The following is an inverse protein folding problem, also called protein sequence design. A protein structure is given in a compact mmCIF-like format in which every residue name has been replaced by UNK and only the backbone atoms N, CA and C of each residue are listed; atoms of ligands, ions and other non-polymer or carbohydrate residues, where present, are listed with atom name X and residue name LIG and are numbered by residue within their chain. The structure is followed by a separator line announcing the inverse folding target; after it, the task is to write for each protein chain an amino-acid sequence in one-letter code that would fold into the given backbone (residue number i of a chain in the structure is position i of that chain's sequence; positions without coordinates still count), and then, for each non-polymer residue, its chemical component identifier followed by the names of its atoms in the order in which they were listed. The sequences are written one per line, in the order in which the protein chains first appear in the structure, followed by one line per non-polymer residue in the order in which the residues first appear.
data_IF_306227731567
#
_entry.id   IF_306227731567
#
_cell.length_a   1.000
_cell.length_b   1.000
_cell.length_c   1.000
_cell.angle_alpha   90.00
_cell.angle_beta   90.00
_cell.angle_gamma   90.00
#
_symmetry.space_group_name_H-M   'P 1'
#
loop_
_entity.id
_entity.type
_entity.pdbx_description
1 polymer ?
#
# COMPACT_ATOMS: atom_id res chain seq x y z
N UNK A 1 16.01 1.37 -10.17
CA UNK A 1 15.49 1.51 -9.31
C UNK A 1 14.43 2.81 -9.82
N UNK A 2 13.53 3.24 -8.87
CA UNK A 2 12.99 4.46 -9.03
C UNK A 2 12.83 5.88 -7.60
N UNK A 3 13.27 6.66 -8.36
CA UNK A 3 13.48 7.91 -8.13
C UNK A 3 12.46 8.68 -7.17
N UNK A 4 12.35 9.33 -5.99
CA UNK A 4 11.86 9.97 -5.30
C UNK A 4 10.97 11.25 -5.90
N UNK A 5 9.73 11.14 -5.80
CA UNK A 5 7.99 11.88 -6.97
C UNK A 5 7.96 11.71 -8.22
N UNK A 6 8.88 10.46 -8.72
CA UNK A 6 8.47 9.81 -9.63
C UNK A 6 7.02 9.05 -9.86
N UNK A 7 6.14 9.13 -10.65
CA UNK A 7 4.84 8.26 -10.91
C UNK A 7 5.43 7.49 -12.04
N UNK A 8 5.74 5.93 -11.53
CA UNK A 8 5.69 4.41 -12.72
C UNK A 8 4.63 3.39 -12.53
N UNK A 9 4.33 3.02 -13.59
CA UNK A 9 3.54 2.56 -13.44
C UNK A 9 4.10 0.88 -14.56
N UNK A 10 3.88 -0.41 -14.05
CA UNK A 10 3.91 -1.13 -14.88
C UNK A 10 2.84 -1.46 -16.09
N UNK A 11 3.39 -2.03 -17.57
CA UNK A 11 2.78 -2.42 -18.81
C UNK A 11 3.19 -3.53 -19.11
N UNK A 12 1.91 -4.15 -19.51
CA UNK A 12 2.34 -5.55 -20.15
C UNK A 12 0.49 -6.38 -20.28
N UNK A 13 0.23 -7.54 -20.83
CA UNK A 13 -0.98 -8.06 -20.76
C UNK A 13 -1.51 -8.58 -19.68
N UNK A 14 -3.18 -9.09 -19.35
CA UNK A 14 -3.49 -9.26 -18.43
C UNK A 14 -2.56 -10.90 -18.42
N UNK A 15 -2.52 -11.36 -17.01
CA UNK A 15 -1.79 -12.28 -16.81
C UNK A 15 -0.14 -12.14 -16.42
N UNK A 16 0.42 -10.47 -16.81
CA UNK A 16 1.94 -10.66 -16.98
C UNK A 16 2.52 -10.91 -15.39
N UNK A 17 1.78 -10.54 -14.51
CA UNK A 17 2.87 -10.33 -13.30
C UNK A 17 2.31 -8.94 -12.30
N UNK A 18 1.47 -7.75 -13.37
CA UNK A 18 2.35 -6.87 -12.58
C UNK A 18 1.63 -6.20 -11.10
N UNK A 19 0.04 -7.04 -10.98
CA UNK A 19 -0.46 -7.16 -9.75
C UNK A 19 0.66 -7.95 -8.80
N UNK A 20 1.33 -9.22 -9.32
CA UNK A 20 1.75 -9.69 -8.28
C UNK A 20 3.15 -9.83 -8.08
N UNK A 21 3.79 -8.24 -8.83
CA UNK A 21 4.78 -7.42 -8.92
C UNK A 21 4.40 -6.48 -7.28
N UNK A 22 3.48 -5.50 -7.84
CA UNK A 22 2.95 -5.11 -6.65
C UNK A 22 2.87 -6.01 -5.20
N UNK A 23 2.08 -6.98 -5.18
CA UNK A 23 2.10 -7.54 -4.16
C UNK A 23 3.59 -7.88 -3.40
N UNK A 24 4.60 -8.71 -4.42
CA UNK A 24 5.70 -8.80 -3.88
C UNK A 24 6.28 -7.51 -3.03
N UNK A 25 6.54 -6.26 -4.21
CA UNK A 25 6.99 -5.40 -2.89
C UNK A 25 6.33 -4.67 -1.87
N UNK A 26 4.99 -5.42 -1.59
CA UNK A 26 4.36 -4.84 -0.47
C UNK A 26 4.14 -6.48 0.54
N UNK A 27 5.40 -7.49 0.67
CA UNK A 27 5.79 -8.32 1.10
C UNK A 27 4.33 -9.17 1.06
N UNK A 28 3.28 -9.21 0.40
CA UNK A 28 2.23 -10.17 0.18
C UNK A 28 2.72 -11.21 -0.31
N UNK A 29 3.13 -11.69 -1.13
CA UNK A 29 3.65 -12.61 -2.00
C UNK A 29 4.98 -12.58 -2.02
N UNK A 30 5.56 -13.70 -1.58
CA UNK A 30 7.25 -14.06 -1.56
C UNK A 30 7.68 -14.23 -3.17
N UNK A 31 8.80 -13.38 -3.45
CA UNK A 31 9.77 -13.59 -5.01
C UNK A 31 10.30 -14.69 -4.71
N UNK A 32 10.15 -15.95 -5.84
CA UNK A 32 11.23 -17.15 -5.93
C UNK A 32 12.76 -16.37 -5.73
N UNK A 33 13.09 -15.45 -6.67
CA UNK A 33 14.33 -15.05 -6.76
C UNK A 33 14.32 -13.45 -6.39
N UNK A 34 15.45 -12.58 -6.07
CA UNK A 34 15.58 -11.37 -5.80
C UNK A 34 14.59 -10.52 -4.58
N UNK A 35 15.20 -9.45 -4.95
CA UNK A 35 13.83 -8.88 -3.30
C UNK A 35 13.52 -7.01 -3.98
N UNK A 36 13.01 -6.72 -3.30
CA UNK A 36 12.28 -5.47 -3.75
C UNK A 36 12.99 -4.80 -2.50
N UNK A 37 12.82 -3.53 -2.73
CA UNK A 37 13.33 -2.49 -0.99
C UNK A 37 12.62 -0.80 -1.57
N UNK A 38 12.22 -0.60 0.02
CA UNK A 38 11.68 0.82 -0.12
C UNK A 38 12.61 1.28 0.54
N UNK A 39 13.13 2.53 0.18
CA UNK A 39 14.50 3.15 1.26
C UNK A 39 15.30 2.17 1.74
N UNK A 40 15.95 1.75 0.72
CA UNK A 40 16.46 0.62 0.62
C UNK A 40 16.43 -0.96 1.59
N UNK A 41 15.37 -0.78 2.19
CA UNK A 41 14.80 -2.12 3.37
C UNK A 41 13.75 -2.30 2.32
N UNK A 42 13.73 -3.15 3.13
CA UNK A 42 12.38 -4.50 2.49
C UNK A 42 11.34 -4.10 3.25
N UNK A 43 9.91 -4.21 2.52
CA UNK A 43 8.95 -3.93 3.23
C UNK A 43 8.58 -4.56 4.94
N UNK A 44 8.51 -5.49 4.83
CA UNK A 44 8.22 -6.45 6.28
C UNK A 44 9.89 -6.42 7.29
N UNK A 45 10.30 -5.35 7.15
CA UNK A 45 11.64 -4.61 7.64
C UNK A 45 11.32 -3.31 8.13
N UNK A 46 10.50 -2.75 7.73
CA UNK A 46 10.02 -1.45 8.25
C UNK A 46 9.27 -1.77 9.46
N UNK A 47 9.59 -0.68 10.68
CA UNK A 47 9.40 -0.54 12.33
C UNK A 47 7.80 -0.88 11.74
N UNK A 48 7.40 0.56 10.84
CA UNK A 48 6.10 1.13 10.86
C UNK A 48 5.71 1.40 9.21
N UNK A 49 5.35 0.23 8.51
CA UNK A 49 4.83 0.16 6.96
C UNK A 49 4.18 1.20 6.86
N UNK A 50 2.80 0.90 7.21
CA UNK A 50 1.77 2.10 7.19
C UNK A 50 1.90 3.60 7.49
N UNK A 51 3.22 3.95 8.40
CA UNK A 51 3.32 5.57 8.31
C UNK A 51 4.63 5.67 6.70
N UNK A 52 5.00 5.03 6.07
CA UNK A 52 5.84 4.83 4.94
C UNK A 52 5.25 4.60 3.59
N UNK A 53 3.93 4.01 3.52
CA UNK A 53 3.75 2.72 2.30
C UNK A 53 2.53 2.83 2.29
N UNK A 54 1.53 3.34 1.11
CA UNK A 54 0.00 3.69 1.41
C UNK A 54 -0.14 2.80 0.33
N UNK A 55 -0.83 2.03 0.91
CA UNK A 55 -1.54 0.74 -0.79
C UNK A 55 -3.05 0.76 -1.18
N UNK A 56 -3.10 0.66 -2.07
CA UNK A 56 -4.41 0.52 -2.66
C UNK A 56 -4.07 -1.08 -3.42
N UNK A 57 -4.76 -1.81 -3.56
CA UNK A 57 -4.40 -3.07 -4.46
C UNK A 57 -5.75 -3.49 -5.30
N UNK A 58 -6.23 -3.27 -4.17
CA UNK A 58 -8.22 -3.85 -4.82
C UNK A 58 -8.88 -2.39 -4.50
N UNK A 59 -9.89 -2.23 -5.39
CA UNK A 59 -10.99 -1.20 -5.21
C UNK A 59 -12.47 -1.64 -4.68
N UNK A 60 -12.51 -3.03 -4.27
CA UNK A 60 -13.28 -3.72 -3.82
C UNK A 60 -14.05 -3.40 -2.00
N UNK A 61 -12.89 -3.10 -1.68
CA UNK A 61 -12.36 -3.43 -0.30
C UNK A 61 -13.29 -1.97 0.84
N UNK A 62 -14.59 -1.66 0.30
CA UNK A 62 -14.71 -0.84 0.72
C UNK A 62 -16.48 -0.96 1.39
N UNK A 63 -16.89 -0.96 2.42
CA UNK A 63 -18.10 -1.36 3.35
C UNK A 63 -19.24 -0.32 2.59
N UNK A 64 -19.72 -1.33 1.82
CA UNK A 64 -20.92 0.46 1.47
C UNK A 64 -22.09 1.33 2.42
N UNK A 65 -22.05 0.46 3.40
CA UNK A 65 -22.73 1.65 4.55
C UNK A 65 -22.17 2.11 5.31
N UNK A 66 -20.61 2.67 4.07
CA UNK A 66 -19.66 3.63 5.15
C UNK A 66 -18.94 4.91 5.07
N UNK A 67 -19.99 6.02 5.19
CA UNK A 67 -18.48 7.21 4.55
C UNK A 67 -17.19 7.02 3.94
N UNK A 68 -16.83 7.70 3.38
CA UNK A 68 -15.26 7.68 2.83
C UNK A 68 -14.85 8.16 4.33
N UNK A 69 -15.31 9.32 5.20
CA UNK A 69 -14.88 9.81 6.58
C UNK A 69 -14.65 8.40 7.42
N UNK A 70 -15.75 8.01 7.50
CA UNK A 70 -15.65 6.14 8.56
C UNK A 70 -14.66 5.51 8.11
N UNK A 71 -14.80 5.20 6.61
CA UNK A 71 -14.02 4.19 6.23
C UNK A 71 -12.24 4.74 6.38
N UNK A 72 -12.01 5.95 6.65
CA UNK A 72 -10.35 6.30 6.96
C UNK A 72 -10.13 6.63 8.37
N UNK A 73 -11.69 6.31 9.38
CA UNK A 73 -11.35 6.11 10.69
C UNK A 73 -11.47 5.03 11.37
N UNK A 74 -11.62 4.01 10.35
CA UNK A 74 -10.99 2.33 10.68
C UNK A 74 -9.60 1.81 10.67
N UNK A 75 -9.06 2.84 9.60
CA UNK A 75 -7.34 2.93 8.93
C UNK A 75 -6.80 3.24 9.97
N UNK A 76 -7.32 4.83 10.35
CA UNK A 76 -7.06 5.41 11.91
C UNK A 76 -6.84 4.32 13.00
N UNK A 77 -8.08 3.78 13.45
CA UNK A 77 -8.19 2.71 14.32
C UNK A 77 -7.03 1.66 14.12
N UNK A 78 -7.07 1.01 12.92
CA UNK A 78 -6.24 -0.11 13.00
C UNK A 78 -4.74 0.18 13.33
N UNK A 79 -4.29 1.60 12.41
CA UNK A 79 -2.79 1.93 12.58
C UNK A 79 -2.50 2.49 13.67
N UNK A 80 -3.42 3.05 14.90
CA UNK A 80 -2.72 3.51 15.83
C UNK A 80 -2.20 5.08 15.57
N UNK A 81 -3.85 5.64 14.83
CA UNK A 81 -3.64 7.31 14.46
C UNK A 81 -4.51 7.53 15.41
N UNK A 82 -4.76 9.10 15.82
CA UNK A 82 -5.79 9.84 15.64
C UNK A 82 -6.63 9.70 15.14
N UNK A 83 -8.03 9.68 15.27
CA UNK A 83 -8.84 9.95 14.67
C UNK A 83 -8.80 10.70 13.72
N UNK A 84 -8.81 12.30 14.03
CA UNK A 84 -8.90 13.55 13.84
C UNK A 84 -7.87 13.86 12.43
N UNK A 85 -7.15 12.39 12.19
CA UNK A 85 -6.49 12.48 10.94
C UNK A 85 -7.10 12.21 9.67
N UNK A 86 -8.57 11.55 10.00
CA UNK A 86 -9.63 10.95 8.72
C UNK A 86 -9.94 12.43 8.24
N UNK A 87 -10.48 13.23 8.78
CA UNK A 87 -11.10 14.84 8.99
C UNK A 87 -9.47 15.78 8.22
N UNK A 88 -8.36 15.22 8.24
CA UNK A 88 -7.21 16.31 7.83
C UNK A 88 -6.92 15.75 6.41
N UNK A 89 -7.46 14.24 5.98
CA UNK A 89 -6.90 14.18 5.09
C UNK A 89 -8.07 14.02 3.69
N UNK A 90 -8.83 14.23 3.85
CA UNK A 90 -10.49 14.11 3.13
C UNK A 90 -10.62 15.71 2.27
#
# INVERSE_FOLDING_TARGET
TVEPGTVTGFLGPNGSGKSTTLRMILGLVAPDAGRATLGGRRYAELPRPTDEVGAVLDATGFHPARSGRDHLRVYCTANGYPVRRADEVL
#
